data_IF_973226351467
#
_entry.id   IF_973226351467
#
_cell.length_a   1.000
_cell.length_b   1.000
_cell.length_c   1.000
_cell.angle_alpha   90.00
_cell.angle_beta   90.00
_cell.angle_gamma   90.00
#
_symmetry.space_group_name_H-M   'P 1'
#
loop_
_entity.id
_entity.type
_entity.pdbx_description
1 polymer ?
#
# COMPACT_ATOMS: atom_id res chain seq x y z
N UNK A 1 -15.56 -4.36 -13.49
CA UNK A 1 -14.80 -3.95 -12.95
C UNK A 1 -13.08 -4.47 -12.00
N UNK A 2 -12.68 -5.13 -12.81
CA UNK A 2 -11.30 -5.73 -11.60
C UNK A 2 -10.58 -3.81 -11.63
N UNK A 3 -10.58 -3.85 -10.44
CA UNK A 3 -9.82 -2.88 -9.78
C UNK A 3 -8.21 -3.13 -9.95
N UNK A 4 -7.14 -2.53 -10.39
CA UNK A 4 -6.10 -3.01 -10.02
C UNK A 4 -5.95 -2.56 -8.73
N UNK A 5 -5.25 -2.89 -7.64
CA UNK A 5 -4.41 -2.91 -6.33
C UNK A 5 -3.18 -1.92 -6.67
N UNK A 6 -2.72 -1.74 -7.71
CA UNK A 6 -1.62 -0.81 -8.27
C UNK A 6 -1.52 0.31 -9.09
N UNK A 7 -0.72 0.88 -9.59
CA UNK A 7 -0.60 1.64 -10.83
C UNK A 7 0.75 2.28 -11.10
N UNK A 8 1.27 1.95 -12.20
CA UNK A 8 1.97 3.37 -12.96
C UNK A 8 2.01 4.75 -13.12
N UNK A 9 2.72 5.56 -13.23
CA UNK A 9 2.19 7.10 -12.91
C UNK A 9 1.50 7.76 -14.38
N UNK A 10 1.62 6.47 -15.60
CA UNK A 10 0.72 6.67 -16.53
C UNK A 10 -0.49 6.63 -16.46
N UNK A 11 -0.64 4.88 -16.17
CA UNK A 11 -1.80 4.33 -15.52
C UNK A 11 -3.10 4.86 -14.43
N UNK A 12 -2.04 5.65 -13.49
CA UNK A 12 -3.16 6.77 -13.24
C UNK A 12 -3.27 7.84 -13.62
N UNK A 13 -2.56 8.30 -14.49
CA UNK A 13 -2.81 9.68 -14.86
C UNK A 13 -4.21 9.16 -15.99
N UNK A 14 -4.34 7.88 -16.87
CA UNK A 14 -5.67 7.56 -17.81
C UNK A 14 -6.45 7.41 -16.77
N UNK A 15 -6.22 6.52 -16.06
CA UNK A 15 -7.73 6.42 -14.79
C UNK A 15 -8.43 7.54 -14.81
N UNK A 16 -7.24 8.65 -14.00
CA UNK A 16 -7.69 9.85 -13.90
C UNK A 16 -8.74 10.90 -14.69
N UNK A 17 -8.20 11.01 -15.61
CA UNK A 17 -8.76 11.89 -17.02
C UNK A 17 -10.07 10.41 -17.37
N UNK A 18 -10.15 9.33 -17.21
CA UNK A 18 -11.49 8.68 -17.65
C UNK A 18 -11.35 8.24 -18.67
N UNK A 19 -9.85 8.03 -19.21
CA UNK A 19 -9.03 7.57 -20.41
C UNK A 19 -8.77 6.10 -20.57
N UNK A 20 -9.13 5.01 -19.74
CA UNK A 20 -8.54 4.03 -19.30
C UNK A 20 -8.92 3.16 -20.68
N UNK A 21 -9.25 3.50 -21.57
CA UNK A 21 -9.36 2.46 -22.95
C UNK A 21 -8.19 2.89 -23.47
N UNK A 22 -7.16 3.57 -24.02
CA UNK A 22 -5.55 3.82 -24.12
C UNK A 22 -4.58 2.72 -23.07
N UNK A 23 -3.87 2.96 -24.04
CA UNK A 23 -2.49 1.57 -23.60
C UNK A 23 -1.80 2.31 -23.12
N UNK A 24 -1.24 3.57 -23.49
CA UNK A 24 -0.89 4.86 -22.85
C UNK A 24 -0.53 6.29 -22.82
N UNK A 25 -0.62 6.81 -22.47
CA UNK A 25 -0.49 8.41 -22.19
C UNK A 25 -0.51 8.85 -23.79
N UNK A 26 0.82 8.28 -24.41
CA UNK A 26 1.28 8.79 -25.57
C UNK A 26 -0.32 8.63 -26.85
N UNK A 27 -0.74 7.46 -27.07
CA UNK A 27 -1.85 6.78 -27.25
C UNK A 27 -3.36 7.90 -27.14
N UNK A 28 -3.08 8.37 -26.01
CA UNK A 28 -4.43 9.43 -25.67
C UNK A 28 -4.09 10.73 -25.67
N UNK A 29 -2.93 11.07 -26.08
CA UNK A 29 -2.62 12.82 -26.44
C UNK A 29 -2.58 12.08 -28.03
N UNK A 30 -2.16 11.23 -28.41
CA UNK A 30 -2.08 10.99 -30.12
C UNK A 30 -3.56 11.45 -30.54
N UNK A 31 -4.95 10.85 -30.22
CA UNK A 31 -6.35 10.22 -30.38
C UNK A 31 -6.71 11.76 -30.87
N UNK A 32 -7.44 11.60 -32.22
CA UNK A 32 -8.34 12.43 -32.69
C UNK A 32 -9.27 13.07 -31.65
N UNK A 33 -9.91 12.20 -30.56
CA UNK A 33 -11.01 12.41 -30.01
C UNK A 33 -10.68 13.29 -28.47
N UNK A 34 -9.21 13.43 -28.68
CA UNK A 34 -8.76 13.68 -27.55
C UNK A 34 -8.48 15.47 -27.48
N UNK A 35 -9.02 17.04 -26.76
CA UNK A 35 -9.22 17.87 -26.82
C UNK A 35 -7.54 18.51 -26.56
N UNK A 36 -7.05 19.68 -26.88
CA UNK A 36 -6.10 20.36 -26.87
C UNK A 36 -5.72 20.34 -25.06
N UNK A 37 -6.86 20.98 -24.51
CA UNK A 37 -7.18 21.18 -23.00
C UNK A 37 -6.89 19.69 -22.19
N UNK A 38 -7.45 18.66 -22.81
CA UNK A 38 -7.63 17.87 -22.09
C UNK A 38 -5.81 17.12 -21.91
N UNK A 39 -5.20 17.23 -23.35
CA UNK A 39 -3.72 17.02 -23.36
C UNK A 39 -2.87 17.71 -22.35
N UNK A 40 -2.96 18.82 -22.21
CA UNK A 40 -2.10 19.77 -21.25
C UNK A 40 -2.41 19.73 -20.02
N UNK A 41 -3.92 19.24 -19.59
CA UNK A 41 -4.00 18.60 -18.26
C UNK A 41 -3.54 17.09 -17.64
N UNK A 42 -3.64 15.96 -18.74
CA UNK A 42 -3.06 14.96 -18.59
C UNK A 42 -0.99 15.31 -18.10
N UNK A 43 -0.81 16.06 -19.01
CA UNK A 43 0.81 16.12 -19.19
C UNK A 43 1.14 16.58 -18.07
N UNK A 44 0.28 17.28 -17.39
CA UNK A 44 0.56 18.61 -16.26
C UNK A 44 0.28 17.21 -15.24
N UNK A 45 -0.54 16.48 -14.52
CA UNK A 45 -0.71 15.90 -13.88
C UNK A 45 0.31 14.61 -14.20
N UNK A 46 0.83 14.18 -14.71
CA UNK A 46 1.83 13.55 -15.61
C UNK A 46 3.25 14.02 -14.96
N UNK A 47 3.68 15.41 -14.83
CA UNK A 47 4.53 15.86 -14.76
C UNK A 47 4.72 16.05 -13.10
N UNK A 48 3.85 16.43 -12.25
CA UNK A 48 3.64 16.37 -11.34
C UNK A 48 3.77 15.39 -10.16
N UNK A 49 2.93 13.84 -10.66
CA UNK A 49 3.26 13.11 -10.48
C UNK A 49 4.81 12.59 -10.63
N UNK A 50 5.14 11.99 -11.58
CA UNK A 50 6.60 12.24 -11.21
C UNK A 50 7.57 12.86 -10.92
N UNK A 51 7.69 13.90 -10.29
CA UNK A 51 8.11 14.81 -9.15
C UNK A 51 7.62 14.21 -8.48
N UNK A 52 6.60 13.66 -7.34
CA UNK A 52 6.23 13.69 -6.24
C UNK A 52 7.30 11.62 -6.37
N UNK A 53 7.01 11.41 -7.63
CA UNK A 53 7.69 10.43 -7.06
C UNK A 53 9.36 10.14 -7.18
N UNK A 54 10.01 11.21 -8.04
CA UNK A 54 11.25 11.74 -7.19
C UNK A 54 11.68 12.75 -5.64
N UNK A 55 10.47 13.01 -5.57
CA UNK A 55 10.70 13.22 -4.27
C UNK A 55 10.54 12.44 -3.08
N UNK A 56 10.09 11.62 -3.42
CA UNK A 56 9.92 10.07 -2.46
C UNK A 56 11.73 9.88 -2.64
N UNK A 57 11.78 9.35 -3.94
CA UNK A 57 13.48 8.83 -3.95
C UNK A 57 14.46 9.54 -3.20
N UNK A 58 14.13 10.90 -2.86
CA UNK A 58 15.41 11.85 -2.52
C UNK A 58 15.01 11.57 -0.77
N UNK A 59 14.16 11.10 -0.04
CA UNK A 59 13.91 11.01 1.61
C UNK A 59 13.84 12.49 1.65
N UNK A 60 13.32 13.69 1.25
CA UNK A 60 13.37 14.70 1.78
C UNK A 60 12.18 14.67 2.86
N UNK A 61 12.60 15.13 4.04
CA UNK A 61 11.59 16.11 4.60
C UNK A 61 10.27 16.31 4.35
N UNK A 62 9.94 16.85 2.78
CA UNK A 62 8.67 16.90 2.58
C UNK A 62 7.74 15.64 2.38
N UNK A 63 6.21 16.01 3.50
CA UNK A 63 5.35 15.31 3.53
C UNK A 63 4.79 14.96 2.23
N UNK A 64 5.30 14.37 1.32
CA UNK A 64 4.34 13.47 0.07
C UNK A 64 3.46 12.66 0.50
N UNK A 65 2.48 13.02 0.33
CA UNK A 65 1.40 12.08 0.71
C UNK A 65 0.90 10.82 0.12
N UNK A 66 1.86 10.44 -0.94
CA UNK A 66 2.51 9.01 -1.75
C UNK A 66 3.25 8.02 -0.58
N UNK A 67 2.57 6.71 -0.94
CA UNK A 67 3.50 5.89 -0.23
C UNK A 67 3.24 4.43 -1.55
N UNK A 68 4.63 3.90 -1.52
CA UNK A 68 4.78 3.52 -2.88
C UNK A 68 5.04 1.97 -2.03
N UNK A 69 4.47 1.20 -3.15
CA UNK A 69 4.66 -0.58 -2.43
C UNK A 69 6.08 -1.15 -2.99
N UNK A 70 7.22 -1.14 -2.22
CA UNK A 70 8.12 -2.31 -2.23
C UNK A 70 8.13 -3.36 -1.74
N UNK A 71 7.69 -4.01 -2.49
CA UNK A 71 8.08 -5.59 -2.51
C UNK A 71 9.46 -5.87 -3.13
N UNK A 72 10.30 -6.15 -2.62
CA UNK A 72 11.41 -6.73 -3.16
C UNK A 72 12.92 -6.66 -4.14
N UNK A 73 12.73 -5.27 -4.74
CA UNK A 73 13.73 -4.91 -5.45
C UNK A 73 14.91 -3.89 -5.17
N UNK A 74 14.34 -2.90 -3.79
CA UNK A 74 15.29 -2.48 -3.41
C UNK A 74 16.54 -2.83 -2.58
N UNK A 75 16.46 -4.35 -2.19
CA UNK A 75 17.25 -5.23 -1.61
C UNK A 75 18.25 -5.65 -2.26
N UNK A 76 18.44 -5.49 -3.88
CA UNK A 76 19.47 -5.76 -4.98
C UNK A 76 20.12 -4.16 -5.13
N UNK A 77 21.09 -3.46 -4.54
CA UNK A 77 20.93 -2.35 -4.30
C UNK A 77 21.59 -2.33 -6.56
N UNK A 78 21.08 -0.61 -6.28
CA UNK A 78 21.52 -0.07 -8.00
C UNK A 78 20.29 -0.69 -9.58
N UNK A 79 19.05 -0.12 -9.12
CA UNK A 79 17.89 -0.25 -9.93
C UNK A 79 17.64 1.31 -9.84
N UNK A 80 17.51 2.21 -11.33
CA UNK A 80 16.75 3.50 -11.66
C UNK A 80 15.11 3.29 -11.27
N UNK A 81 15.11 3.95 -10.46
CA UNK A 81 13.93 4.27 -9.77
C UNK A 81 12.75 5.05 -11.55
N UNK A 82 12.67 4.57 -12.08
CA UNK A 82 11.71 4.48 -13.87
C UNK A 82 10.30 4.70 -13.60
N UNK A 83 9.52 5.86 -13.58
CA UNK A 83 8.32 6.33 -13.22
C UNK A 83 7.35 5.19 -13.91
N UNK A 84 7.71 4.41 -15.12
CA UNK A 84 6.98 3.38 -15.64
C UNK A 84 7.22 1.87 -14.75
N UNK A 85 8.28 1.65 -14.03
CA UNK A 85 8.55 0.86 -13.22
C UNK A 85 8.22 0.94 -12.18
N UNK A 86 8.06 2.33 -11.35
CA UNK A 86 6.93 2.19 -10.50
C UNK A 86 5.92 2.44 -9.63
N UNK A 87 4.99 1.35 -9.05
CA UNK A 87 3.98 1.19 -8.37
C UNK A 87 3.26 2.14 -7.61
N UNK A 88 2.46 2.88 -7.58
CA UNK A 88 1.84 2.98 -6.52
C UNK A 88 0.65 2.49 -5.89
N UNK A 89 0.29 2.16 -4.99
CA UNK A 89 -0.96 2.22 -4.08
C UNK A 89 -2.10 2.64 -4.38
N UNK A 90 -3.75 2.00 -5.06
CA UNK A 90 -4.56 3.17 -4.75
C UNK A 90 -5.01 3.69 -4.02
N UNK A 91 -4.46 3.45 -2.70
CA UNK A 91 -4.77 4.65 -1.30
C UNK A 91 -3.73 5.77 -1.49
N UNK A 92 -2.68 5.63 -1.99
CA UNK A 92 -1.69 7.01 -1.98
C UNK A 92 -2.14 8.15 -3.57
N UNK A 93 -2.45 7.17 -4.62
CA UNK A 93 -2.87 7.89 -5.32
C UNK A 93 -4.06 8.52 -5.18
N UNK A 94 -5.10 8.07 -4.48
CA UNK A 94 -6.04 8.74 -4.10
C UNK A 94 -6.06 9.75 -2.97
N UNK A 95 -5.25 9.82 -2.14
CA UNK A 95 -4.90 10.43 -1.28
C UNK A 95 -3.79 12.12 -2.28
N UNK A 96 -3.24 11.48 -2.99
CA UNK A 96 -2.41 12.58 -3.75
C UNK A 96 -3.47 13.54 -4.87
N UNK A 97 -4.62 12.40 -5.13
CA UNK A 97 -5.75 13.15 -5.83
C UNK A 97 -6.05 14.10 -5.20
N UNK A 98 -6.72 13.69 -4.02
CA UNK A 98 -7.90 14.32 -3.35
C UNK A 98 -7.41 15.39 -2.44
N UNK A 99 -6.00 15.73 -2.30
CA UNK A 99 -5.16 16.97 -2.35
C UNK A 99 -5.39 18.25 -3.45
N UNK A 100 -5.57 18.05 -5.07
CA UNK A 100 -5.49 18.50 -5.85
C UNK A 100 -6.89 18.59 -6.62
N UNK A 101 -7.53 17.24 -6.62
CA UNK A 101 -8.82 17.55 -6.86
C UNK A 101 -9.80 16.14 -6.74
N UNK A 102 -10.53 16.97 -5.73
CA UNK A 102 -11.85 15.90 -5.06
C UNK A 102 -12.41 14.68 -5.84
N UNK A 103 -12.35 14.95 -7.33
CA UNK A 103 -13.64 14.45 -8.06
C UNK A 103 -12.83 13.55 -9.21
N UNK A 104 -11.03 13.57 -9.09
CA UNK A 104 -10.30 12.76 -9.47
C UNK A 104 -10.38 11.23 -8.59
N UNK A 105 -10.24 11.59 -7.17
CA UNK A 105 -9.90 10.64 -6.51
C UNK A 105 -10.75 10.12 -6.16
N UNK A 106 -12.10 10.44 -6.48
CA UNK A 106 -13.51 9.56 -6.41
C UNK A 106 -13.92 8.41 -7.68
N UNK A 107 -12.48 9.09 -8.89
CA UNK A 107 -12.41 8.27 -9.88
C UNK A 107 -11.60 7.08 -9.48
N UNK A 108 -10.63 6.86 -8.87
CA UNK A 108 -9.78 6.30 -8.34
C UNK A 108 -9.78 5.48 -7.16
N UNK A 109 -10.88 5.83 -6.18
CA UNK A 109 -11.32 4.93 -4.93
C UNK A 109 -13.21 4.86 -5.50
N UNK A 110 -13.53 3.57 -6.11
CA UNK A 110 -14.98 3.28 -6.02
C UNK A 110 -15.44 3.79 -4.72
N UNK A 111 -16.28 4.78 -4.70
CA UNK A 111 -16.91 5.33 -3.80
C UNK A 111 -16.97 4.23 -2.89
N UNK A 112 -16.88 3.92 -1.49
CA UNK A 112 -17.16 2.94 -0.60
C UNK A 112 -17.91 3.25 0.46
N UNK A 113 -19.40 3.36 -0.88
CA UNK A 113 -20.52 3.49 -0.08
C UNK A 113 -21.02 2.05 0.83
N UNK A 114 -19.98 1.81 2.06
CA UNK A 114 -20.05 0.89 2.69
C UNK A 114 -18.98 -0.10 2.30
N UNK A 115 -18.01 0.13 3.58
CA UNK A 115 -17.34 -1.02 3.81
C UNK A 115 -17.79 -2.25 4.06
N UNK A 116 -17.94 -3.09 2.30
CA UNK A 116 -17.64 -4.54 2.67
C UNK A 116 -16.32 -4.98 3.16
N UNK A 117 -16.53 -5.15 4.28
CA UNK A 117 -14.84 -5.46 4.84
C UNK A 117 -15.05 -7.19 4.32
N UNK A 118 -14.15 -7.22 3.09
CA UNK A 118 -13.69 -8.34 2.36
C UNK A 118 -12.95 -9.44 3.71
N UNK A 119 -13.89 -10.12 4.07
CA UNK A 119 -13.06 -10.83 5.23
C UNK A 119 -11.52 -11.47 4.35
N UNK A 120 -10.58 -11.04 5.36
CA UNK A 120 -9.22 -11.09 5.04
C UNK A 120 -8.66 -12.96 4.25
N UNK A 121 -8.63 -13.45 3.30
CA UNK A 121 -8.29 -14.15 2.69
C UNK A 121 -7.75 -15.38 3.46
N UNK A 122 -8.19 -16.16 3.26
CA UNK A 122 -7.20 -17.40 4.52
C UNK A 122 -5.48 -17.39 4.17
N UNK A 123 -5.35 -17.20 3.31
CA UNK A 123 -3.72 -16.92 3.00
C UNK A 123 -3.33 -15.89 3.55
N UNK A 124 -4.19 -14.58 3.35
CA UNK A 124 -3.60 -13.56 4.52
C UNK A 124 -3.66 -13.66 5.87
N UNK A 125 -4.37 -14.34 6.27
CA UNK A 125 -4.46 -14.68 7.81
C UNK A 125 -3.31 -15.41 8.22
N UNK A 126 -3.41 -16.35 7.25
CA UNK A 126 -2.16 -17.35 7.73
C UNK A 126 -0.79 -16.61 7.60
N UNK A 127 -0.31 -15.71 6.18
CA UNK A 127 0.54 -14.87 6.62
C UNK A 127 0.97 -14.39 7.92
N UNK A 128 -0.15 -13.50 8.61
CA UNK A 128 -0.28 -12.28 9.02
C UNK A 128 0.08 -13.38 10.35
N UNK A 129 -0.96 -14.75 10.88
CA UNK A 129 -0.83 -15.56 11.79
C UNK A 129 1.13 -16.31 11.98
N UNK A 130 1.58 -16.30 10.97
CA UNK A 130 3.36 -16.38 10.56
C UNK A 130 4.05 -15.33 11.38
N UNK A 131 3.67 -13.85 10.96
CA UNK A 131 4.35 -12.93 11.22
C UNK A 131 4.73 -12.63 12.91
N UNK A 132 3.07 -12.74 13.42
CA UNK A 132 3.39 -12.76 14.80
C UNK A 132 3.90 -13.72 15.36
N UNK A 133 4.00 -15.06 14.95
CA UNK A 133 4.90 -15.84 15.72
C UNK A 133 6.42 -15.80 15.40
N UNK A 134 6.81 -15.22 14.54
CA UNK A 134 8.29 -14.53 14.32
C UNK A 134 8.21 -13.52 14.94
N UNK A 135 7.97 -12.60 15.31
CA UNK A 135 8.02 -11.29 16.07
C UNK A 135 7.84 -11.84 17.36
N UNK A 136 7.01 -12.73 17.70
CA UNK A 136 6.87 -12.91 19.45
C UNK A 136 8.21 -14.27 19.49
N UNK A 137 8.55 -14.98 18.75
CA UNK A 137 10.06 -15.62 19.01
C UNK A 137 11.14 -14.43 19.20
N UNK A 138 11.46 -13.84 18.06
CA UNK A 138 12.47 -12.96 18.14
C UNK A 138 12.15 -12.12 19.40
N UNK A 139 11.21 -11.67 19.80
CA UNK A 139 10.93 -10.78 21.68
C UNK A 139 11.51 -11.48 22.41
N UNK A 140 10.80 -13.03 22.27
CA UNK A 140 10.97 -14.18 23.88
C UNK A 140 11.99 -15.02 23.78
N UNK A 141 12.48 -15.01 22.55
CA UNK A 141 13.85 -15.89 21.85
C UNK A 141 13.04 -17.43 21.72
N UNK A 142 12.35 -18.13 22.32
CA UNK A 142 11.11 -19.18 22.01
C UNK A 142 9.98 -19.40 22.63
N UNK A 143 8.81 -19.43 21.85
CA UNK A 143 7.79 -20.27 22.50
C UNK A 143 7.98 -21.30 23.13
N UNK A 144 7.18 -21.40 24.13
CA UNK A 144 7.33 -22.77 24.48
C UNK A 144 5.79 -23.88 24.22
N UNK A 145 5.01 -23.42 23.22
CA UNK A 145 4.06 -24.22 23.27
C UNK A 145 2.79 -24.19 24.22
N UNK A 146 3.31 -23.12 25.16
CA UNK A 146 2.22 -22.83 26.10
C UNK A 146 1.59 -21.88 25.58
N UNK A 147 0.62 -21.50 24.80
CA UNK A 147 0.12 -20.13 23.99
C UNK A 147 0.16 -18.45 25.07
N UNK A 148 -0.77 -19.65 26.23
CA UNK A 148 -1.33 -18.62 27.48
C UNK A 148 -0.29 -18.05 28.12
N UNK A 149 1.08 -18.91 28.14
CA UNK A 149 2.28 -18.49 28.84
C UNK A 149 3.17 -17.33 28.20
N UNK A 150 3.36 -17.92 27.10
CA UNK A 150 3.76 -17.66 25.80
C UNK A 150 3.23 -15.88 25.93
N UNK A 151 1.63 -15.36 26.19
CA UNK A 151 1.59 -14.46 25.70
C UNK A 151 1.98 -13.64 26.97
N UNK A 152 1.45 -14.19 28.09
CA UNK A 152 2.11 -12.93 29.05
C UNK A 152 3.54 -12.73 29.27
N UNK A 153 4.38 -14.34 28.57
CA UNK A 153 6.02 -13.44 28.54
C UNK A 153 5.84 -12.48 27.31
N UNK A 154 5.25 -12.64 26.53
CA UNK A 154 5.34 -11.07 25.34
C UNK A 154 4.70 -10.01 25.90
N UNK A 155 3.54 -10.28 26.65
CA UNK A 155 3.11 -8.93 27.42
C UNK A 155 4.45 -7.98 28.25
N UNK A 156 4.85 -9.05 29.06
CA UNK A 156 6.04 -8.67 30.34
C UNK A 156 6.94 -7.79 29.33
N UNK A 157 7.68 -8.54 28.30
CA UNK A 157 8.47 -8.11 26.74
C UNK A 157 8.08 -6.99 26.62
N UNK A 158 6.97 -6.69 26.30
CA UNK A 158 6.83 -5.30 25.34
C UNK A 158 6.69 -4.44 26.76
N UNK A 159 6.01 -4.88 27.63
CA UNK A 159 6.03 -4.11 28.77
C UNK A 159 7.42 -3.43 28.99
N UNK A 160 8.21 -4.07 29.66
CA UNK A 160 9.79 -3.68 29.49
C UNK A 160 10.19 -3.24 28.63
N UNK A 161 9.77 -3.00 27.61
CA UNK A 161 10.26 -1.94 26.22
C UNK A 161 9.30 -0.37 26.46
N UNK A 162 8.19 -0.60 27.46
CA UNK A 162 7.37 0.83 27.23
C UNK A 162 6.30 0.41 26.21
N UNK A 163 6.09 -0.36 25.88
CA UNK A 163 5.22 -0.78 24.84
C UNK A 163 3.89 -1.67 25.31
N UNK A 164 2.60 -1.26 24.92
CA UNK A 164 1.56 -1.77 25.12
C UNK A 164 0.61 -2.83 24.31
N UNK A 165 1.02 -4.31 24.77
CA UNK A 165 0.13 -5.03 23.73
C UNK A 165 -1.17 -4.36 23.00
N UNK A 166 -1.10 -4.61 21.51
CA UNK A 166 -2.16 -4.16 20.79
C UNK A 166 -3.50 -4.54 20.99
N UNK A 167 -3.21 -5.99 21.58
CA UNK A 167 -4.16 -6.91 21.86
C UNK A 167 -4.47 -7.64 23.21
N UNK A 168 -5.37 -7.91 23.59
CA UNK A 168 -5.60 -8.80 25.13
C UNK A 168 -4.53 -9.52 25.20
N UNK A 169 -4.12 -10.00 25.96
CA UNK A 169 -3.28 -11.69 26.15
C UNK A 169 -4.13 -13.00 26.10
N UNK A 170 -5.50 -12.78 26.04
CA UNK A 170 -6.16 -13.73 25.19
C UNK A 170 -6.76 -14.08 24.04
N UNK A 171 -6.98 -12.87 23.19
CA UNK A 171 -6.72 -13.12 22.09
C UNK A 171 -4.99 -13.49 21.47
N UNK A 172 -3.56 -12.99 21.80
CA UNK A 172 -2.78 -13.22 21.46
C UNK A 172 -2.68 -14.94 21.83
N UNK A 173 -2.91 -15.26 22.65
CA UNK A 173 -2.77 -16.82 23.11
C UNK A 173 -4.08 -17.53 21.76
N UNK A 174 -4.83 -17.18 21.76
CA UNK A 174 -5.34 -17.53 20.65
C UNK A 174 -4.45 -17.40 19.06
N UNK A 175 -4.00 -16.55 18.71
CA UNK A 175 -3.13 -16.62 17.56
C UNK A 175 -2.04 -17.32 17.74
N UNK A 176 -1.37 -16.95 18.69
CA UNK A 176 -0.51 -17.98 19.34
C UNK A 176 -0.32 -19.79 18.50
N UNK A 177 -1.81 -20.00 19.09
CA UNK A 177 -2.87 -21.23 18.75
C UNK A 177 -2.98 -21.53 17.14
N UNK A 178 -3.30 -21.03 16.77
CA UNK A 178 -3.76 -20.94 14.98
C UNK A 178 -2.60 -20.96 14.43
N UNK A 179 -1.37 -20.11 14.87
CA UNK A 179 -0.37 -19.66 14.02
C UNK A 179 0.80 -21.53 14.61
N UNK A 180 0.66 -21.84 15.33
CA UNK A 180 1.10 -23.34 15.20
C UNK A 180 0.72 -24.43 14.79
N UNK A 181 -0.94 -24.70 14.12
CA UNK A 181 -1.68 -24.99 13.37
C UNK A 181 -1.08 -25.17 11.91
N UNK A 182 -0.85 -24.34 11.64
CA UNK A 182 -0.23 -23.73 10.25
C UNK A 182 1.35 -24.22 9.27
#
# INVERSE_FOLDING_TARGET
>A
MYWKSNYTAEEAVLVAMGAEGFDSLHDYCNSKDTTTEQIDKAEHLFVELCHEIELLRVGSDYSSCLKTFYESEVLAGYLQLDHNHTRLTTESLADWFRARDPALAERLIPTVKGEKQVAPSTKAINSQLRLIRILSEGLVGQLTGKHNKDAEAIDQALAAQGLTSPVGTKTLAKYLKEAAEL
#
